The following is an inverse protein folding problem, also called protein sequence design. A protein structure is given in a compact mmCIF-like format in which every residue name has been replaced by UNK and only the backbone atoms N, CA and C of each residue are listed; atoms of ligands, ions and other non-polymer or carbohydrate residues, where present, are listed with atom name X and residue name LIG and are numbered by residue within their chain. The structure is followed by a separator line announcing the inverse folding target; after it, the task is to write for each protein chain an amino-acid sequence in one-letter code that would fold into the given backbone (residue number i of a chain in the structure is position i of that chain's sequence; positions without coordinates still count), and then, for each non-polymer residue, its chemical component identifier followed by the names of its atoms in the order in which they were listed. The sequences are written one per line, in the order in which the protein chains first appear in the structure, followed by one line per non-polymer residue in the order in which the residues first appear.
data_IF_881619233887
#
_entry.id   IF_881619233887
#
_cell.length_a   1.000
_cell.length_b   1.000
_cell.length_c   1.000
_cell.angle_alpha   90.00
_cell.angle_beta   90.00
_cell.angle_gamma   90.00
#
_symmetry.space_group_name_H-M   'P 1'
#
loop_
_entity.id
_entity.type
_entity.pdbx_description
1 polymer ?
#
# COMPACT_ATOMS: atom_id res chain seq x y z
N UNK A 1 -79.59 -25.83 7.92
CA UNK A 1 -80.58 -24.45 7.72
C UNK A 1 -79.46 -23.22 8.83
N UNK A 2 -78.99 -22.11 8.33
CA UNK A 2 -79.51 -21.29 7.51
C UNK A 2 -78.87 -19.87 7.48
N UNK A 3 -77.59 -19.11 6.95
CA UNK A 3 -77.36 -18.11 6.97
C UNK A 3 -77.26 -17.32 8.17
N UNK A 4 -76.67 -15.70 8.53
CA UNK A 4 -75.98 -14.93 7.59
C UNK A 4 -75.04 -14.08 7.64
N UNK A 5 -73.55 -13.66 7.00
CA UNK A 5 -73.18 -12.76 6.77
C UNK A 5 -73.02 -11.30 8.22
N UNK A 6 -71.57 -10.69 8.37
CA UNK A 6 -70.68 -10.53 7.17
C UNK A 6 -69.52 -9.76 7.40
N UNK A 7 -68.73 -9.38 6.33
CA UNK A 7 -67.10 -9.61 6.04
C UNK A 7 -66.79 -7.68 6.87
N UNK A 8 -65.26 -7.99 7.19
CA UNK A 8 -64.53 -7.22 6.88
C UNK A 8 -63.03 -7.35 6.64
N UNK A 9 -62.64 -7.69 4.95
CA UNK A 9 -61.33 -7.38 4.82
C UNK A 9 -60.39 -6.13 4.55
N UNK A 10 -59.36 -6.20 5.02
CA UNK A 10 -58.33 -4.62 4.70
C UNK A 10 -57.36 -5.68 4.00
N UNK A 11 -57.46 -5.49 2.72
CA UNK A 11 -56.39 -5.69 1.29
C UNK A 11 -55.51 -3.87 1.65
N UNK A 12 -54.10 -3.81 1.64
CA UNK A 12 -53.47 -2.84 1.19
C UNK A 12 -52.30 -3.18 0.33
N UNK A 13 -52.34 -2.55 -0.88
CA UNK A 13 -52.26 -2.59 -2.02
C UNK A 13 -51.03 -2.30 -2.10
N UNK A 14 -49.71 -2.61 -2.37
CA UNK A 14 -48.71 -1.76 -2.60
C UNK A 14 -48.64 -1.24 -4.26
N UNK A 15 -48.28 0.29 -4.04
CA UNK A 15 -47.86 1.02 -5.16
C UNK A 15 -46.56 1.32 -5.16
N UNK A 16 -46.15 1.26 -6.23
CA UNK A 16 -45.03 1.87 -6.93
C UNK A 16 -44.88 3.31 -7.69
N UNK A 17 -43.88 4.14 -6.66
CA UNK A 17 -43.40 5.39 -7.18
C UNK A 17 -42.41 6.18 -6.34
N UNK A 18 -41.24 6.40 -6.78
CA UNK A 18 -40.46 7.21 -7.90
C UNK A 18 -39.63 7.98 -7.26
N UNK A 19 -38.41 7.98 -8.56
CA UNK A 19 -37.55 8.71 -7.45
C UNK A 19 -36.97 9.89 -7.31
N UNK A 20 -36.43 10.42 -6.03
CA UNK A 20 -35.96 11.99 -6.35
C UNK A 20 -34.89 11.87 -5.63
N UNK A 21 -33.71 12.84 -6.34
CA UNK A 21 -32.66 13.27 -6.34
C UNK A 21 -32.49 13.94 -4.77
N UNK A 22 -31.32 14.25 -4.50
CA UNK A 22 -30.79 15.22 -3.09
C UNK A 22 -30.05 16.16 -3.70
N UNK A 23 -30.59 16.96 -2.68
CA UNK A 23 -30.30 18.90 -3.36
C UNK A 23 -28.70 18.95 -2.45
N UNK A 24 -28.02 19.57 -3.12
CA UNK A 24 -26.87 20.03 -2.28
C UNK A 24 -26.74 21.33 -1.69
N UNK A 25 -26.29 21.95 -0.31
CA UNK A 25 -26.53 23.38 -0.05
C UNK A 25 -25.57 23.95 -0.57
N UNK A 26 -25.65 25.20 -0.52
CA UNK A 26 -24.53 25.93 -1.41
C UNK A 26 -24.04 26.84 0.09
N UNK A 27 -22.38 27.10 -0.47
CA UNK A 27 -21.65 28.07 0.10
C UNK A 27 -21.88 29.57 -0.63
N UNK A 28 -21.31 30.62 0.16
CA UNK A 28 -21.20 31.95 -0.17
C UNK A 28 -20.08 32.25 -1.16
N UNK A 29 -20.36 33.39 -1.89
CA UNK A 29 -19.30 33.50 -3.08
C UNK A 29 -18.79 35.40 -2.29
N UNK A 30 -17.48 35.23 -2.71
CA UNK A 30 -16.86 36.39 -2.35
C UNK A 30 -17.13 37.30 -3.92
N UNK A 31 -16.94 38.13 -4.04
CA UNK A 31 -16.69 39.22 -5.17
C UNK A 31 -14.92 39.27 -5.69
N UNK A 32 -15.11 39.03 -7.01
CA UNK A 32 -13.99 39.17 -7.73
C UNK A 32 -14.22 40.42 -8.57
N UNK A 33 -13.15 41.27 -9.27
CA UNK A 33 -13.19 42.50 -9.87
C UNK A 33 -13.09 41.62 -11.33
N UNK A 34 -13.92 42.59 -12.75
CA UNK A 34 -13.97 42.44 -14.17
C UNK A 34 -12.87 42.88 -14.57
N UNK A 35 -12.07 42.44 -15.50
CA UNK A 35 -11.38 42.56 -15.95
C UNK A 35 -11.07 42.08 -17.69
N UNK A 36 -11.15 43.29 -18.44
CA UNK A 36 -11.54 43.08 -19.77
C UNK A 36 -10.08 42.22 -20.63
N UNK A 37 -10.50 41.64 -21.75
CA UNK A 37 -10.07 40.75 -22.77
C UNK A 37 -10.82 40.91 -24.24
N UNK A 38 -9.78 41.81 -25.27
CA UNK A 38 -10.28 41.58 -26.49
C UNK A 38 -10.10 40.30 -27.22
N UNK A 39 -11.40 40.39 -28.54
CA UNK A 39 -11.50 39.34 -29.20
C UNK A 39 -10.64 39.21 -29.93
N UNK A 40 -10.25 38.15 -30.12
CA UNK A 40 -9.50 37.68 -32.20
C UNK A 40 -10.00 36.60 -32.36
N UNK A 41 -10.26 36.60 -33.72
CA UNK A 41 -10.62 36.76 -34.99
C UNK A 41 -9.98 35.31 -35.35
N UNK A 42 -10.78 34.26 -35.65
CA UNK A 42 -9.58 32.69 -36.50
C UNK A 42 -9.72 33.14 -37.81
N UNK A 43 -9.21 32.93 -38.96
CA UNK A 43 -9.29 32.73 -40.20
C UNK A 43 -8.96 30.90 -40.35
N UNK A 44 -9.86 30.61 -41.03
CA UNK A 44 -9.68 29.11 -41.83
C UNK A 44 -9.03 29.04 -43.11
N UNK A 45 -7.50 28.41 -42.72
CA UNK A 45 -6.72 28.05 -44.02
C UNK A 45 -6.97 26.44 -44.59
N UNK A 46 -6.97 26.32 -46.12
CA UNK A 46 -6.91 24.84 -46.58
C UNK A 46 -5.86 24.08 -46.47
N UNK A 47 -6.08 22.61 -46.21
CA UNK A 47 -4.91 21.73 -46.28
C UNK A 47 -3.78 21.76 -47.82
N UNK A 48 -2.91 21.48 -47.18
CA UNK A 48 -1.58 21.26 -48.41
C UNK A 48 -0.97 19.89 -48.02
N UNK A 49 -0.77 19.33 -49.41
CA UNK A 49 -0.32 17.78 -49.38
C UNK A 49 1.48 17.42 -48.59
N UNK A 50 1.63 16.34 -48.05
CA UNK A 50 2.54 15.79 -48.05
C UNK A 50 4.10 16.09 -48.75
N UNK A 51 5.49 16.68 -47.97
CA UNK A 51 6.43 16.02 -48.93
C UNK A 51 7.14 14.74 -48.88
N UNK A 52 7.67 14.37 -49.77
CA UNK A 52 8.64 12.72 -49.74
C UNK A 52 9.68 12.67 -48.67
N UNK A 53 9.82 12.26 -48.37
CA UNK A 53 11.19 11.30 -47.95
C UNK A 53 12.65 12.01 -48.38
N UNK A 54 13.83 12.40 -47.67
CA UNK A 54 15.05 12.63 -47.82
C UNK A 54 15.70 12.79 -46.43
N UNK A 55 16.89 11.49 -46.47
CA UNK A 55 18.08 12.42 -45.52
C UNK A 55 18.10 11.69 -44.21
N UNK A 56 18.92 10.52 -44.17
CA UNK A 56 20.19 10.42 -43.38
C UNK A 56 19.69 9.96 -41.52
N UNK A 57 19.97 8.38 -41.65
CA UNK A 57 19.80 7.86 -40.31
C UNK A 57 21.72 8.25 -39.76
N UNK A 58 21.48 9.23 -38.63
CA UNK A 58 22.83 9.24 -37.89
C UNK A 58 22.59 8.12 -36.77
N UNK A 59 22.98 7.22 -36.63
CA UNK A 59 22.97 6.16 -35.08
C UNK A 59 23.43 6.81 -33.78
N UNK A 60 21.94 7.08 -33.40
CA UNK A 60 22.11 7.16 -31.76
C UNK A 60 22.82 5.93 -31.36
N UNK A 61 24.18 6.77 -30.32
CA UNK A 61 24.85 5.79 -29.97
C UNK A 61 24.36 5.42 -28.44
N UNK A 62 23.82 3.85 -28.54
CA UNK A 62 23.21 2.95 -27.34
C UNK A 62 24.06 3.34 -26.02
N UNK A 63 23.78 4.21 -25.50
CA UNK A 63 24.11 4.66 -23.83
C UNK A 63 23.95 3.18 -23.49
N UNK A 64 25.22 1.72 -23.81
CA UNK A 64 25.03 1.12 -22.40
C UNK A 64 25.28 1.21 -21.17
N UNK A 65 23.92 1.39 -20.54
CA UNK A 65 23.85 1.79 -19.05
C UNK A 65 24.81 0.69 -18.52
N UNK A 66 25.83 1.48 -17.36
CA UNK A 66 26.85 0.32 -16.52
C UNK A 66 25.63 -0.65 -16.38
N UNK A 67 26.05 -1.73 -16.42
CA UNK A 67 26.00 -3.16 -15.90
C UNK A 67 25.90 -3.42 -13.84
N UNK A 68 26.48 -2.52 -13.70
CA UNK A 68 25.75 -1.98 -12.40
C UNK A 68 24.37 -1.78 -11.73
N UNK A 69 23.86 -1.37 -12.62
CA UNK A 69 22.42 -0.73 -12.41
C UNK A 69 21.19 -1.49 -13.49
N UNK A 70 21.67 -2.80 -13.57
CA UNK A 70 20.61 -3.96 -14.37
C UNK A 70 19.41 -4.32 -13.68
N UNK A 71 18.47 -4.54 -13.95
CA UNK A 71 17.03 -5.11 -12.95
C UNK A 71 17.69 -6.31 -12.78
N UNK A 72 17.66 -7.51 -11.91
CA UNK A 72 17.73 -8.37 -11.26
C UNK A 72 16.24 -8.88 -11.98
N UNK A 73 16.65 -9.83 -13.04
CA UNK A 73 15.59 -10.76 -13.64
C UNK A 73 15.06 -11.66 -12.45
N UNK A 74 13.71 -12.24 -12.54
CA UNK A 74 12.98 -13.42 -11.96
C UNK A 74 13.16 -14.28 -12.65
N UNK A 75 14.40 -15.00 -11.84
CA UNK A 75 14.74 -16.25 -12.75
C UNK A 75 14.52 -17.26 -11.38
N UNK A 76 13.54 -17.34 -10.47
CA UNK A 76 13.08 -17.94 -9.56
C UNK A 76 11.51 -18.60 -9.12
N UNK A 77 11.29 -19.68 -8.88
CA UNK A 77 9.93 -20.14 -8.96
C UNK A 77 9.16 -20.53 -7.87
N UNK A 78 10.25 -20.71 -6.72
CA UNK A 78 9.94 -21.06 -5.59
C UNK A 78 10.86 -20.60 -4.77
N UNK A 79 10.28 -20.30 -3.26
CA UNK A 79 11.10 -19.67 -2.12
C UNK A 79 12.76 -20.86 -1.77
N UNK A 80 12.32 -22.09 -1.80
CA UNK A 80 13.64 -22.97 -2.17
C UNK A 80 14.61 -22.53 -2.58
N UNK A 81 14.27 -22.25 -4.21
CA UNK A 81 15.14 -21.79 -5.10
C UNK A 81 15.80 -20.43 -4.78
N UNK A 82 15.16 -19.49 -4.12
CA UNK A 82 15.77 -18.38 -3.84
C UNK A 82 16.95 -18.49 -2.47
N UNK A 83 16.38 -19.00 -1.45
CA UNK A 83 16.83 -19.58 -0.41
C UNK A 83 18.75 -20.39 -0.77
N UNK A 84 18.79 -21.35 -1.80
CA UNK A 84 19.80 -22.17 -1.63
C UNK A 84 20.13 -20.52 -3.12
N UNK A 85 19.93 -20.07 -3.86
CA UNK A 85 20.27 -19.16 -4.50
C UNK A 85 21.14 -17.94 -3.90
N UNK A 86 20.79 -17.99 -2.42
CA UNK A 86 20.99 -16.94 -1.48
C UNK A 86 22.83 -17.65 -0.50
N UNK A 87 22.52 -18.91 -0.76
CA UNK A 87 23.54 -19.90 -0.05
C UNK A 87 24.79 -19.82 -0.78
N UNK A 88 23.91 -20.02 -2.60
CA UNK A 88 25.51 -20.52 -3.11
C UNK A 88 25.87 -19.29 -3.73
N UNK A 89 25.23 -17.87 -3.18
CA UNK A 89 26.12 -16.25 -3.46
C UNK A 89 27.09 -16.17 -2.25
N UNK A 90 27.11 -17.15 -1.27
CA UNK A 90 28.23 -16.79 0.05
C UNK A 90 27.10 -16.34 1.02
N UNK A 91 25.92 -16.11 1.23
CA UNK A 91 25.66 -15.71 2.28
C UNK A 91 25.71 -16.83 3.39
N UNK A 92 26.70 -16.85 4.07
CA UNK A 92 26.98 -18.10 5.47
C UNK A 92 26.18 -17.51 6.86
N UNK A 93 26.23 -16.37 7.30
CA UNK A 93 25.95 -15.74 8.42
C UNK A 93 25.07 -14.17 8.02
N UNK A 94 23.70 -13.97 8.53
CA UNK A 94 23.22 -12.36 8.79
C UNK A 94 22.88 -12.50 9.96
N UNK A 95 22.55 -11.44 10.30
CA UNK A 95 21.51 -10.79 11.71
C UNK A 95 20.39 -9.99 10.50
N UNK A 96 19.42 -10.27 11.24
CA UNK A 96 18.02 -9.82 10.87
C UNK A 96 17.44 -8.56 11.28
N UNK A 97 17.36 -7.62 11.16
CA UNK A 97 16.84 -6.11 11.61
C UNK A 97 14.94 -5.78 10.66
N UNK A 98 13.94 -6.27 11.43
CA UNK A 98 13.04 -5.88 10.85
C UNK A 98 12.04 -4.54 11.54
N UNK A 99 11.65 -3.75 10.26
CA UNK A 99 11.12 -2.51 10.65
C UNK A 99 9.38 -2.52 9.89
N UNK A 100 8.34 -1.98 10.69
CA UNK A 100 7.15 -2.08 10.28
C UNK A 100 6.88 -0.63 10.24
N UNK A 101 6.04 -0.45 8.84
CA UNK A 101 5.54 0.68 8.57
C UNK A 101 4.28 0.86 9.43
N UNK A 102 3.32 2.00 10.56
CA UNK A 102 2.45 1.68 11.07
C UNK A 102 1.81 3.06 11.13
N UNK A 103 2.13 3.63 9.53
CA UNK A 103 1.64 4.74 9.29
C UNK A 103 -0.04 4.91 8.78
N UNK A 104 -0.82 5.59 8.81
CA UNK A 104 -2.42 5.88 8.55
C UNK A 104 -3.14 5.50 6.88
N UNK A 105 -1.88 5.91 5.96
CA UNK A 105 -1.87 5.63 4.51
C UNK A 105 -1.95 4.24 4.46
N UNK A 106 -1.91 3.01 5.36
CA UNK A 106 -2.08 1.42 5.57
C UNK A 106 -3.42 1.60 5.26
N UNK A 107 -4.23 2.40 5.79
CA UNK A 107 -6.00 2.26 5.79
C UNK A 107 -6.56 2.18 4.50
N UNK A 108 -5.93 2.92 3.43
CA UNK A 108 -6.19 3.07 2.20
C UNK A 108 -5.40 2.58 1.07
N UNK A 109 -4.23 2.25 1.17
CA UNK A 109 -3.54 1.82 -0.08
C UNK A 109 -3.63 0.43 -0.42
N UNK A 110 -4.62 -0.56 0.79
CA UNK A 110 -5.25 -1.74 0.01
C UNK A 110 -6.21 -1.37 -0.47
N UNK A 111 -6.55 -0.65 -1.09
CA UNK A 111 -7.73 -0.28 -2.36
C UNK A 111 -7.77 -1.59 -3.08
N UNK A 112 -7.00 -1.73 -3.77
CA UNK A 112 -6.95 -2.18 -5.18
C UNK A 112 -6.70 -3.72 -4.46
N UNK A 113 -5.60 -4.20 -4.07
CA UNK A 113 -4.71 -5.45 -3.44
C UNK A 113 -5.35 -5.89 -2.64
N UNK A 114 -6.16 -5.40 -1.88
CA UNK A 114 -6.59 -6.01 -0.27
C UNK A 114 -7.69 -5.87 -0.51
N UNK A 115 -8.67 -5.85 -1.30
CA UNK A 115 -10.57 -6.00 -1.05
C UNK A 115 -10.76 -5.22 -0.37
N UNK A 116 -10.20 -3.92 -0.52
CA UNK A 116 -10.52 -2.41 0.04
C UNK A 116 -10.24 -2.19 1.80
N UNK A 117 -9.27 -3.08 2.36
CA UNK A 117 -9.36 -3.50 3.61
C UNK A 117 -8.19 -2.76 3.82
N UNK A 118 -7.44 -1.92 4.79
CA UNK A 118 -6.46 -1.93 5.88
C UNK A 118 -5.72 -2.71 5.42
N UNK A 119 -4.29 -2.44 5.11
CA UNK A 119 -3.00 -3.52 5.13
C UNK A 119 -2.32 -4.23 6.40
N UNK A 120 -2.98 -4.11 7.32
CA UNK A 120 -2.87 -3.97 8.46
C UNK A 120 -4.40 -4.71 9.10
N UNK A 121 -5.10 -5.20 8.47
CA UNK A 121 -6.43 -5.68 9.07
C UNK A 121 -5.93 -7.26 9.36
N UNK A 122 -6.32 -7.41 10.73
CA UNK A 122 -6.21 -8.97 11.26
C UNK A 122 -7.55 -9.69 11.41
N UNK A 123 -7.84 -10.36 10.90
CA UNK A 123 -8.95 -11.42 10.36
C UNK A 123 -8.95 -12.79 10.42
N UNK A 124 -9.37 -13.73 9.45
CA UNK A 124 -9.12 -15.32 9.42
C UNK A 124 -7.58 -15.30 8.19
N UNK A 125 -7.38 -13.84 7.27
CA UNK A 125 -6.73 -14.73 6.42
C UNK A 125 -5.17 -13.60 6.95
N UNK A 126 -4.61 -14.23 6.31
CA UNK A 126 -2.66 -13.14 6.38
C UNK A 126 -3.42 -11.88 5.61
N UNK A 127 -3.06 -10.57 6.23
CA UNK A 127 -2.47 -9.39 5.46
C UNK A 127 -1.14 -9.25 4.79
N UNK A 128 -1.25 -8.33 3.91
CA UNK A 128 -0.16 -8.37 2.89
C UNK A 128 1.52 -7.97 3.80
N UNK A 129 1.47 -7.77 5.28
CA UNK A 129 2.63 -7.78 6.08
C UNK A 129 2.44 -9.36 6.88
N UNK A 130 1.63 -9.57 7.06
CA UNK A 130 1.88 -11.03 7.92
C UNK A 130 2.41 -12.37 6.24
N UNK A 131 1.83 -11.86 5.22
CA UNK A 131 2.12 -12.72 4.13
C UNK A 131 3.90 -12.57 4.16
N UNK A 132 4.16 -11.18 4.06
CA UNK A 132 5.70 -10.90 4.05
C UNK A 132 6.46 -11.50 5.15
N UNK A 133 6.22 -10.61 6.23
CA UNK A 133 6.84 -11.53 7.40
C UNK A 133 7.20 -13.23 7.18
N UNK A 134 5.71 -14.03 6.66
CA UNK A 134 6.07 -14.87 6.74
C UNK A 134 6.84 -15.90 5.68
N UNK A 135 6.88 -15.06 4.76
CA UNK A 135 8.03 -15.35 3.50
C UNK A 135 9.23 -15.09 3.60
N UNK A 136 9.62 -14.01 4.38
CA UNK A 136 11.04 -13.26 4.66
C UNK A 136 11.43 -14.40 5.58
N UNK A 137 10.95 -14.74 6.66
CA UNK A 137 11.14 -16.00 7.48
C UNK A 137 10.94 -17.23 6.63
N UNK A 138 10.32 -17.65 5.69
CA UNK A 138 10.48 -18.88 5.41
C UNK A 138 11.80 -19.04 4.22
N UNK A 139 12.85 -17.90 3.98
CA UNK A 139 13.65 -17.66 2.80
C UNK A 139 15.73 -17.65 3.59
N UNK A 140 14.59 -16.73 4.98
CA UNK A 140 16.25 -15.92 5.13
C UNK A 140 16.55 -16.41 7.05
N UNK A 141 15.40 -17.26 7.50
CA UNK A 141 15.82 -17.59 8.59
C UNK A 141 17.04 -18.58 8.84
N UNK A 142 17.14 -19.16 8.01
CA UNK A 142 18.23 -20.37 7.93
C UNK A 142 19.79 -19.51 8.01
N UNK A 143 19.90 -18.53 7.61
CA UNK A 143 20.64 -17.47 7.62
C UNK A 143 20.79 -16.85 8.79
N UNK A 144 19.93 -16.97 9.75
CA UNK A 144 19.99 -15.84 10.84
C UNK A 144 21.26 -16.18 12.09
N UNK A 145 22.25 -15.74 12.57
CA UNK A 145 23.10 -16.46 13.20
C UNK A 145 22.54 -16.93 14.57
N UNK A 146 21.44 -16.21 15.78
CA UNK A 146 21.35 -16.41 16.48
C UNK A 146 19.37 -16.93 16.63
N UNK A 147 19.23 -16.41 15.39
CA UNK A 147 17.72 -16.51 15.51
C UNK A 147 17.03 -15.71 16.53
N UNK A 148 17.35 -14.47 16.55
CA UNK A 148 17.17 -13.52 17.63
C UNK A 148 16.71 -11.81 16.61
N UNK A 149 15.52 -11.76 16.73
CA UNK A 149 15.12 -10.83 15.38
C UNK A 149 15.00 -9.32 15.82
N UNK A 150 15.74 -8.00 15.86
CA UNK A 150 15.19 -7.10 16.62
C UNK A 150 13.94 -6.42 15.86
N UNK A 151 12.73 -5.99 16.10
CA UNK A 151 11.31 -5.87 15.69
C UNK A 151 11.24 -4.40 16.19
N UNK A 152 10.95 -3.57 15.59
CA UNK A 152 10.50 -2.47 15.36
C UNK A 152 9.73 -1.91 14.52
N UNK A 153 8.09 -1.06 15.34
CA UNK A 153 7.43 -0.17 14.55
C UNK A 153 7.73 1.43 14.69
N UNK A 154 7.04 1.81 13.45
CA UNK A 154 7.04 3.43 12.98
C UNK A 154 6.14 4.37 12.61
N UNK A 155 5.96 5.60 12.32
CA UNK A 155 4.73 5.82 11.92
C UNK A 155 3.09 5.95 12.93
N UNK A 156 3.32 5.12 13.88
CA UNK A 156 1.89 5.35 14.42
C UNK A 156 1.91 6.54 15.54
N UNK A 157 0.77 6.65 16.31
CA UNK A 157 0.75 7.88 17.39
C UNK A 157 1.34 8.08 18.20
N UNK A 158 1.85 7.08 18.59
CA UNK A 158 3.12 7.59 19.41
C UNK A 158 4.85 7.71 19.16
N UNK A 159 4.88 7.90 17.61
CA UNK A 159 6.33 7.64 17.06
C UNK A 159 6.19 8.48 15.99
N UNK A 160 5.22 8.42 15.19
CA UNK A 160 5.08 9.92 13.97
C UNK A 160 6.14 9.82 12.90
N UNK A 161 6.62 10.37 12.66
CA UNK A 161 8.10 10.38 11.79
C UNK A 161 9.46 10.51 12.74
N UNK A 162 9.14 11.04 13.88
CA UNK A 162 10.74 10.86 14.90
C UNK A 162 11.35 9.34 15.48
N UNK A 163 10.66 8.55 15.74
CA UNK A 163 11.15 7.51 16.37
C UNK A 163 10.35 6.28 16.37
N UNK A 164 10.72 5.34 16.54
CA UNK A 164 10.29 3.86 16.63
C UNK A 164 10.19 3.00 18.05
N UNK A 165 9.18 2.33 18.07
CA UNK A 165 8.76 1.60 19.22
C UNK A 165 9.71 -0.13 18.89
N UNK A 166 9.79 -0.29 20.16
CA UNK A 166 10.54 -2.41 19.80
C UNK A 166 9.18 -2.93 20.11
N UNK A 167 8.83 -4.13 19.77
CA UNK A 167 7.61 -5.00 19.64
C UNK A 167 7.42 -5.31 21.22
N UNK A 168 8.63 -5.57 22.32
CA UNK A 168 8.45 -6.02 22.92
C UNK A 168 8.40 -4.86 24.32
N UNK A 169 8.19 -4.29 25.12
CA UNK A 169 8.05 -3.27 26.03
C UNK A 169 9.76 -3.28 26.94
N UNK A 170 10.31 -4.16 27.00
CA UNK A 170 11.58 -4.80 27.68
C UNK A 170 12.78 -4.61 27.02
N UNK A 171 12.56 -4.08 25.82
CA UNK A 171 13.34 -4.30 24.35
C UNK A 171 14.20 -5.58 23.89
N UNK A 172 13.58 -6.41 24.33
CA UNK A 172 14.07 -7.68 23.97
C UNK A 172 13.49 -8.49 22.37
N UNK A 173 14.41 -8.85 21.30
CA UNK A 173 14.48 -9.11 20.55
C UNK A 173 13.56 -10.33 20.57
N UNK A 174 12.70 -10.47 19.15
CA UNK A 174 11.97 -11.60 18.74
C UNK A 174 12.31 -13.24 18.72
N UNK A 175 12.82 -14.16 19.43
CA UNK A 175 12.92 -15.52 18.86
C UNK A 175 12.09 -16.06 17.56
N UNK A 176 12.77 -15.64 16.49
CA UNK A 176 12.38 -16.29 15.10
C UNK A 176 10.99 -15.43 14.65
N UNK A 177 11.27 -15.33 13.46
CA UNK A 177 9.91 -14.77 12.92
C UNK A 177 8.23 -15.22 13.21
N UNK A 178 7.97 -16.52 13.22
CA UNK A 178 7.39 -17.18 14.31
C UNK A 178 6.69 -15.96 15.54
N UNK A 179 7.57 -15.57 16.02
CA UNK A 179 7.55 -14.40 17.48
C UNK A 179 7.39 -13.25 16.62
N UNK A 180 8.46 -12.71 15.38
CA UNK A 180 7.79 -11.58 14.87
C UNK A 180 5.81 -11.35 14.58
N UNK A 181 5.63 -12.70 13.56
CA UNK A 181 4.26 -12.98 13.20
C UNK A 181 3.20 -12.61 14.26
N UNK A 182 3.72 -13.37 15.56
CA UNK A 182 2.70 -13.47 16.65
C UNK A 182 2.18 -12.00 17.10
N UNK A 183 3.75 -11.52 17.99
CA UNK A 183 3.53 -10.36 18.24
C UNK A 183 2.97 -8.83 17.49
N UNK A 184 3.30 -8.78 15.78
CA UNK A 184 2.53 -8.70 14.88
C UNK A 184 1.18 -8.38 14.98
N UNK A 185 0.50 -9.69 15.50
CA UNK A 185 -0.64 -9.36 15.22
C UNK A 185 -1.46 -9.38 16.66
N UNK A 186 -0.77 -9.29 18.15
CA UNK A 186 -0.66 -8.57 19.69
C UNK A 186 -0.70 -7.01 19.27
N UNK A 187 -0.29 -6.78 18.68
CA UNK A 187 0.21 -5.13 19.03
C UNK A 187 -1.06 -4.17 18.06
N UNK A 188 -0.74 -4.56 16.44
CA UNK A 188 -1.47 -3.93 15.57
C UNK A 188 -2.89 -3.49 16.31
N UNK A 189 -3.83 -4.50 16.74
CA UNK A 189 -5.24 -3.55 17.10
C UNK A 189 -5.25 -2.46 18.43
N UNK A 190 -3.99 -2.47 19.30
CA UNK A 190 -3.99 -1.60 20.34
C UNK A 190 -2.71 -0.30 19.65
N UNK A 191 -2.91 -0.24 18.29
CA UNK A 191 -2.39 0.89 18.00
C UNK A 191 -3.01 1.83 16.90
N UNK A 192 -2.52 3.05 16.85
CA UNK A 192 -3.26 4.52 16.71
C UNK A 192 -2.38 4.90 15.24
N UNK A 193 -3.32 4.14 14.29
CA UNK A 193 -2.40 4.74 12.95
C UNK A 193 -2.33 5.86 12.80
N UNK A 194 -1.14 7.06 12.12
CA UNK A 194 -0.78 8.14 12.02
C UNK A 194 0.26 8.43 11.23
N UNK A 195 1.23 9.28 11.30
CA UNK A 195 2.02 10.06 10.04
C UNK A 195 2.72 10.71 10.65
N UNK A 196 3.55 11.95 9.92
CA UNK A 196 4.04 11.28 8.42
C UNK A 196 4.88 9.75 8.62
N UNK A 197 5.16 9.83 7.23
CA UNK A 197 6.06 8.51 7.08
C UNK A 197 7.59 9.06 6.99
N UNK A 198 8.18 8.89 7.61
CA UNK A 198 9.78 8.65 7.57
C UNK A 198 10.40 7.38 7.58
N UNK A 199 11.55 7.04 6.77
CA UNK A 199 12.37 5.57 6.93
C UNK A 199 13.37 5.84 8.22
N UNK A 200 14.01 7.64 8.23
CA UNK A 200 14.87 7.72 9.04
C UNK A 200 15.00 7.10 10.77
N UNK A 201 13.78 7.37 11.14
CA UNK A 201 14.23 6.43 12.47
C UNK A 201 14.62 5.20 12.64
N UNK A 202 13.76 4.25 11.81
CA UNK A 202 14.29 2.83 11.14
C UNK A 202 15.45 2.63 11.00
N UNK A 203 16.04 3.02 10.14
CA UNK A 203 17.47 2.94 9.51
C UNK A 203 18.15 3.83 10.49
N UNK A 204 18.21 4.38 11.51
CA UNK A 204 19.06 5.07 12.48
C UNK A 204 18.78 4.24 13.76
N UNK A 205 17.89 3.26 14.07
CA UNK A 205 18.06 2.67 14.84
C UNK A 205 18.97 1.18 14.47
N UNK A 206 18.53 0.94 13.38
CA UNK A 206 19.60 -0.27 12.52
C UNK A 206 20.75 0.39 12.70
N UNK A 207 21.24 1.24 12.42
CA UNK A 207 22.56 1.63 12.40
C UNK A 207 23.09 1.57 13.76
N UNK A 208 22.42 1.93 14.94
CA UNK A 208 22.64 1.81 16.30
C UNK A 208 23.16 0.41 16.67
N UNK A 209 22.15 -0.69 15.96
CA UNK A 209 22.66 -2.07 16.60
C UNK A 209 24.02 -2.76 15.55
N UNK A 210 24.25 -1.98 14.47
CA UNK A 210 25.26 -2.89 13.94
C UNK A 210 26.15 -1.62 14.16
#
# INVERSE_FOLDING_TARGET
MGGKSSKRTSRRQFSSFGSSSFNHHGYPQSPYHQQNHPSYYTPQHHRAAAPTNYGTQTPQPQRKLDRRYSIIADNYQTLEQVTDALAHAGLESSNLIVGIDFTKSNEWTGSRSFKRRSLHHIGNGQNPYEEAISIIGKTLSAFDEDNLIPCFGFGDASTHDQDVFSFHPDARFCNGFEEVLRRYREIVPHLRLAGPTSFAPIIEMAMTIV
#
